data_IF_299641768915
#
_entry.id   IF_299641768915
#
_cell.length_a   1.000
_cell.length_b   1.000
_cell.length_c   1.000
_cell.angle_alpha   90.00
_cell.angle_beta   90.00
_cell.angle_gamma   90.00
#
_symmetry.space_group_name_H-M   'P 1'
#
loop_
_entity.id
_entity.type
_entity.pdbx_description
1 polymer ?
#
# COMPACT_ATOMS: atom_id res chain seq x y z
N UNK A 1 22.36 -3.69 -7.04
CA UNK A 1 21.77 -2.66 -7.53
C UNK A 1 22.18 -2.36 -8.89
N UNK A 2 22.45 -3.08 -9.88
CA UNK A 2 23.19 -3.24 -11.33
C UNK A 2 22.10 -3.83 -12.00
N UNK A 3 21.11 -4.39 -11.76
CA UNK A 3 20.05 -5.64 -12.80
C UNK A 3 19.16 -4.22 -13.73
N UNK A 4 19.41 -3.32 -13.31
CA UNK A 4 17.85 -2.39 -13.57
C UNK A 4 18.50 -1.46 -15.08
N UNK A 5 19.90 -1.47 -15.18
CA UNK A 5 20.13 -0.91 -16.64
C UNK A 5 20.19 -1.95 -17.76
N UNK A 6 20.48 -2.64 -17.38
CA UNK A 6 20.46 -3.52 -18.66
C UNK A 6 19.34 -4.66 -19.50
N UNK A 7 17.73 -3.84 -18.81
CA UNK A 7 16.49 -3.59 -19.27
C UNK A 7 16.10 -2.93 -19.99
N UNK A 8 16.75 -1.81 -20.45
CA UNK A 8 16.16 -0.67 -21.13
C UNK A 8 15.10 0.07 -20.55
N UNK A 9 14.82 -0.22 -19.36
CA UNK A 9 13.69 0.49 -18.71
C UNK A 9 13.87 1.94 -18.43
N UNK A 10 13.20 3.42 -19.13
CA UNK A 10 13.53 4.12 -19.47
C UNK A 10 13.30 4.75 -17.65
N UNK A 11 14.08 5.43 -17.59
CA UNK A 11 14.58 6.13 -16.31
C UNK A 11 13.24 7.25 -15.32
N UNK A 12 12.57 6.93 -16.54
CA UNK A 12 10.48 8.52 -16.70
C UNK A 12 9.85 6.90 -15.90
N UNK A 13 9.99 5.85 -15.88
CA UNK A 13 8.57 4.90 -15.47
C UNK A 13 8.58 5.26 -14.33
N UNK A 14 9.20 5.62 -13.32
CA UNK A 14 9.58 5.43 -12.32
C UNK A 14 8.80 6.44 -11.40
N UNK A 15 8.16 7.71 -12.24
CA UNK A 15 7.05 8.22 -11.41
C UNK A 15 5.92 8.47 -11.90
N UNK A 16 5.43 7.32 -12.04
CA UNK A 16 4.01 7.07 -11.72
C UNK A 16 3.14 7.59 -10.28
N UNK A 17 2.73 8.59 -10.00
CA UNK A 17 2.17 8.97 -8.75
C UNK A 17 1.48 7.62 -8.22
N UNK A 18 1.64 6.79 -6.88
CA UNK A 18 1.45 5.74 -6.28
C UNK A 18 -0.35 6.03 -6.63
N UNK A 19 -0.82 4.53 -7.48
CA UNK A 19 -2.16 4.37 -7.22
C UNK A 19 -2.77 5.02 -5.81
N UNK A 20 -3.86 5.30 -5.81
CA UNK A 20 -4.85 5.10 -4.61
C UNK A 20 -4.60 3.72 -4.23
N UNK A 21 -4.11 3.31 -3.84
CA UNK A 21 -4.31 1.68 -2.81
C UNK A 21 -5.39 1.63 -2.49
N UNK A 22 -6.38 2.05 -1.24
CA UNK A 22 -7.05 2.34 -1.02
C UNK A 22 -8.29 2.11 -1.66
N UNK A 23 -8.40 3.04 -2.83
CA UNK A 23 -9.45 3.53 -3.98
C UNK A 23 -9.58 2.02 -4.47
N UNK A 24 -8.40 1.71 -4.68
CA UNK A 24 -8.21 0.72 -5.71
C UNK A 24 -8.94 -0.55 -4.93
N UNK A 25 -8.50 -0.65 -3.79
CA UNK A 25 -9.02 -2.24 -3.51
C UNK A 25 -10.79 -2.09 -2.88
N UNK A 26 -10.98 -0.70 -2.45
CA UNK A 26 -12.42 -0.81 -2.65
C UNK A 26 -13.03 -0.85 -4.07
N UNK A 27 -12.17 -0.71 -4.85
CA UNK A 27 -13.48 -1.16 -6.35
C UNK A 27 -13.53 -2.73 -6.35
N UNK A 28 -12.30 -3.29 -5.90
CA UNK A 28 -12.82 -4.79 -5.89
C UNK A 28 -13.58 -5.54 -4.97
N UNK A 29 -13.88 -4.52 -3.57
CA UNK A 29 -15.03 -5.16 -3.17
C UNK A 29 -14.29 -5.19 -1.42
N UNK A 30 -12.55 -4.96 -1.40
CA UNK A 30 -12.12 -5.29 -0.28
C UNK A 30 -12.20 -4.03 0.39
N UNK A 31 -12.05 -4.45 2.44
CA UNK A 31 -11.88 -3.37 3.10
C UNK A 31 -10.44 -3.20 2.88
N UNK A 32 -10.31 -1.34 3.06
CA UNK A 32 -9.22 -0.87 2.98
C UNK A 32 -9.22 0.17 3.65
N UNK A 33 -7.98 0.66 4.20
CA UNK A 33 -7.27 1.66 5.06
C UNK A 33 -5.83 2.27 5.14
N UNK A 34 -5.93 3.28 4.99
CA UNK A 34 -4.21 3.78 5.28
C UNK A 34 -3.91 4.09 6.97
N UNK A 35 -3.21 3.61 7.26
CA UNK A 35 -2.43 3.95 8.78
C UNK A 35 -1.27 4.50 8.47
N UNK A 36 -1.39 5.78 9.87
CA UNK A 36 -0.55 6.58 9.48
C UNK A 36 0.50 7.05 10.52
N UNK A 37 0.35 5.71 11.38
CA UNK A 37 1.45 5.94 12.32
C UNK A 37 1.32 4.60 13.48
N UNK A 38 2.22 4.04 14.04
CA UNK A 38 2.31 3.31 15.23
C UNK A 38 1.01 3.06 15.91
N UNK A 39 0.58 4.57 16.76
CA UNK A 39 -0.91 4.08 17.23
C UNK A 39 -2.10 3.47 16.96
N UNK A 40 -2.23 3.53 15.29
CA UNK A 40 -3.50 3.13 14.40
C UNK A 40 -2.98 1.70 14.15
N UNK A 41 -1.89 1.67 13.62
CA UNK A 41 -1.45 0.10 13.53
C UNK A 41 -1.81 -0.97 14.27
N UNK A 42 -1.75 -1.21 15.74
CA UNK A 42 -2.46 -2.06 16.44
C UNK A 42 -4.44 -2.50 16.37
N UNK A 43 -4.97 -1.18 16.57
CA UNK A 43 -6.53 -1.00 16.14
C UNK A 43 -7.19 -1.60 14.79
N UNK A 44 -5.97 -1.27 13.34
CA UNK A 44 -6.31 -1.62 12.17
C UNK A 44 -6.08 -3.00 12.09
N UNK A 45 -4.95 -3.28 12.94
CA UNK A 45 -4.29 -4.61 12.71
C UNK A 45 -5.75 -5.43 12.91
N UNK A 46 -6.44 -5.32 14.41
CA UNK A 46 -7.23 -6.05 15.24
C UNK A 46 -9.04 -5.98 14.12
N UNK A 47 -8.71 -4.74 13.45
CA UNK A 47 -10.09 -4.90 12.44
C UNK A 47 -9.63 -5.47 11.33
N UNK A 48 -8.90 -5.58 10.81
CA UNK A 48 -8.77 -6.72 9.57
C UNK A 48 -8.18 -7.93 9.81
N UNK A 49 -8.13 -8.08 11.10
CA UNK A 49 -7.96 -9.85 11.34
C UNK A 49 -9.55 -10.55 11.74
N UNK A 50 -10.51 -9.23 12.05
CA UNK A 50 -11.78 -9.53 12.30
C UNK A 50 -12.51 -9.40 10.92
N UNK A 51 -12.32 -8.77 9.88
CA UNK A 51 -13.08 -8.44 8.70
C UNK A 51 -13.07 -9.71 8.02
N UNK A 52 -14.54 -9.79 7.28
CA UNK A 52 -15.11 -10.91 6.21
C UNK A 52 -14.36 -10.59 4.83
N UNK A 53 -13.27 -11.20 4.27
CA UNK A 53 -12.59 -11.09 2.88
C UNK A 53 -11.32 -10.34 3.13
N UNK A 54 -11.08 -9.78 1.88
CA UNK A 54 -9.51 -9.40 1.65
C UNK A 54 -9.40 -8.23 2.31
N UNK A 55 -8.58 -7.51 3.03
CA UNK A 55 -8.42 -6.28 3.51
C UNK A 55 -6.99 -5.85 3.39
N UNK A 56 -6.96 -4.90 2.63
CA UNK A 56 -5.44 -3.90 2.68
C UNK A 56 -5.51 -2.74 3.34
N UNK A 57 -3.98 -3.17 4.24
CA UNK A 57 -3.74 -1.63 5.06
C UNK A 57 -2.67 -1.20 4.52
N UNK A 58 -2.89 0.41 3.84
CA UNK A 58 -1.39 1.26 3.05
C UNK A 58 -0.59 1.52 4.77
N UNK A 59 0.20 1.06 4.31
CA UNK A 59 1.43 2.10 5.76
C UNK A 59 2.32 3.30 4.98
N UNK A 60 2.61 4.49 5.86
CA UNK A 60 3.33 5.30 5.31
C UNK A 60 4.66 4.80 6.19
N UNK A 61 5.34 4.20 5.42
CA UNK A 61 6.81 4.13 5.74
C UNK A 61 7.83 5.46 6.35
N UNK A 62 7.08 6.54 6.00
CA UNK A 62 8.14 7.84 5.81
C UNK A 62 8.50 8.08 7.07
N UNK A 63 8.52 7.69 8.27
CA UNK A 63 8.65 8.04 9.82
C UNK A 63 9.68 7.06 10.51
N UNK A 64 10.73 6.91 9.74
CA UNK A 64 11.84 6.87 11.05
C UNK A 64 12.92 7.55 11.61
#
# INVERSE_FOLDING_TARGET
SDDMVASGISPNAVHQPNPDFVSLAESYGWTASRVQGLYELGPSLTAAFAATGPVLLELNAATV
#
